data_IF_571304882284
#
_entry.id   IF_571304882284
#
_cell.length_a   1.000
_cell.length_b   1.000
_cell.length_c   1.000
_cell.angle_alpha   90.00
_cell.angle_beta   90.00
_cell.angle_gamma   90.00
#
_symmetry.space_group_name_H-M   'P 1'
#
loop_
_entity.id
_entity.type
_entity.pdbx_description
1 polymer ?
#
# COMPACT_ATOMS: atom_id res chain seq x y z
N UNK A 1 -17.67 -20.86 -16.17
CA UNK A 1 -16.99 -19.53 -16.89
C UNK A 1 -15.57 -19.88 -16.90
N UNK A 2 -14.72 -19.34 -17.85
CA UNK A 2 -13.41 -19.72 -17.76
C UNK A 2 -12.68 -18.07 -17.25
N UNK A 3 -12.03 -18.04 -15.72
CA UNK A 3 -11.75 -16.90 -15.67
C UNK A 3 -10.21 -16.48 -15.99
N UNK A 4 -10.03 -15.31 -16.82
CA UNK A 4 -8.66 -14.76 -17.52
C UNK A 4 -7.43 -14.91 -16.00
N UNK A 5 -6.34 -15.89 -16.25
CA UNK A 5 -5.25 -15.91 -15.62
C UNK A 5 -4.74 -14.94 -14.87
N UNK A 6 -4.92 -13.81 -15.70
CA UNK A 6 -4.21 -12.87 -15.14
C UNK A 6 -5.10 -12.03 -14.15
N UNK A 7 -6.42 -12.32 -14.61
CA UNK A 7 -7.40 -11.49 -13.41
C UNK A 7 -6.99 -11.67 -11.76
N UNK A 8 -7.04 -13.37 -12.05
CA UNK A 8 -6.76 -14.12 -10.55
C UNK A 8 -5.52 -13.23 -10.35
N UNK A 9 -4.31 -13.20 -10.84
CA UNK A 9 -3.04 -12.98 -10.44
C UNK A 9 -3.16 -11.32 -9.99
N UNK A 10 -4.17 -10.33 -10.71
CA UNK A 10 -4.24 -9.40 -10.23
C UNK A 10 -4.87 -8.78 -9.08
N UNK A 11 -5.98 -9.89 -8.88
CA UNK A 11 -6.95 -10.01 -7.33
C UNK A 11 -6.04 -10.43 -6.10
N UNK A 12 -5.54 -11.30 -6.65
CA UNK A 12 -4.82 -12.06 -5.59
C UNK A 12 -3.46 -10.98 -4.95
N UNK A 13 -2.57 -10.41 -6.18
CA UNK A 13 -1.57 -9.90 -5.66
C UNK A 13 -1.49 -7.88 -5.21
N UNK A 14 -2.28 -7.52 -5.47
CA UNK A 14 -3.29 -6.65 -4.96
C UNK A 14 -3.41 -6.87 -3.37
N UNK A 15 -4.12 -8.08 -3.55
CA UNK A 15 -4.98 -8.94 -1.46
C UNK A 15 -3.96 -8.65 -1.30
N UNK A 16 -2.55 -9.44 -1.59
CA UNK A 16 -1.11 -9.93 -0.85
C UNK A 16 -0.83 -8.26 -0.48
N UNK A 17 -0.59 -7.51 -1.43
CA UNK A 17 0.34 -6.39 -1.08
C UNK A 17 -0.56 -5.23 -0.36
N UNK A 18 -1.84 -4.92 -0.52
CA UNK A 18 -2.31 -4.43 0.76
C UNK A 18 -2.55 -4.91 2.00
N UNK A 19 -2.83 -6.51 2.12
CA UNK A 19 -2.86 -6.87 3.49
C UNK A 19 -1.68 -6.81 3.98
N UNK A 20 -0.42 -7.26 2.98
CA UNK A 20 0.53 -6.95 3.85
C UNK A 20 0.94 -5.62 4.36
N UNK A 21 0.47 -4.06 3.24
CA UNK A 21 0.69 -3.08 4.03
C UNK A 21 -0.19 -2.65 5.29
N UNK A 22 -1.39 -3.64 5.41
CA UNK A 22 -2.37 -3.06 6.64
C UNK A 22 -1.46 -4.25 7.34
N UNK A 23 -0.99 -5.08 7.71
CA UNK A 23 -0.10 -5.13 8.83
C UNK A 23 0.95 -5.16 9.12
N UNK A 24 1.71 -4.10 8.73
CA UNK A 24 2.64 -3.32 8.91
C UNK A 24 2.42 -2.60 10.19
N UNK A 25 1.36 -1.42 9.38
CA UNK A 25 1.13 -0.20 9.72
C UNK A 25 0.09 -0.81 11.12
N UNK A 26 -0.33 -1.82 11.50
CA UNK A 26 -1.05 -2.66 12.78
C UNK A 26 0.13 -2.87 13.49
N UNK A 27 1.19 -3.66 13.29
CA UNK A 27 2.53 -3.55 14.09
C UNK A 27 2.56 -2.48 14.73
N UNK A 28 3.30 -1.44 13.78
CA UNK A 28 3.45 -0.32 14.13
C UNK A 28 2.68 0.41 15.11
N UNK A 29 1.43 0.52 15.04
CA UNK A 29 0.34 1.24 15.87
C UNK A 29 0.41 0.14 17.18
N UNK A 30 0.08 -0.90 17.21
CA UNK A 30 0.77 -1.85 18.35
C UNK A 30 1.99 -1.91 18.94
N UNK A 31 3.03 -1.58 18.31
CA UNK A 31 4.17 -1.75 18.80
C UNK A 31 4.02 0.02 20.42
N UNK A 32 3.38 0.95 19.15
CA UNK A 32 2.94 2.12 19.67
C UNK A 32 2.62 1.88 20.88
N UNK A 33 1.23 1.18 21.56
CA UNK A 33 0.75 0.68 22.30
C UNK A 33 1.23 0.26 23.42
N UNK A 34 2.70 -0.77 23.34
CA UNK A 34 3.64 -1.22 24.03
C UNK A 34 2.86 -2.80 24.22
N UNK A 35 1.93 -3.01 22.83
CA UNK A 35 1.50 -4.73 22.93
C UNK A 35 2.43 -5.94 22.44
N UNK A 36 3.23 -4.95 21.54
CA UNK A 36 4.28 -5.65 20.77
C UNK A 36 5.79 -5.25 20.99
N UNK A 37 6.72 -6.01 21.44
CA UNK A 37 8.73 -5.34 21.64
C UNK A 37 8.66 -4.63 19.92
N UNK A 38 9.33 -3.85 19.96
CA UNK A 38 9.50 -2.75 19.11
C UNK A 38 10.31 -3.45 18.12
N UNK A 39 9.68 -3.34 17.15
CA UNK A 39 10.78 -4.14 15.89
C UNK A 39 11.66 -3.35 15.92
N UNK A 40 12.98 -3.55 14.79
CA UNK A 40 14.14 -3.17 14.61
C UNK A 40 13.45 -1.88 12.96
N UNK A 41 13.24 -1.12 13.66
CA UNK A 41 11.68 -0.37 13.34
C UNK A 41 11.94 0.56 11.54
N UNK A 42 13.40 0.64 11.67
CA UNK A 42 13.46 1.73 9.94
C UNK A 42 13.75 0.24 8.58
N UNK A 43 14.02 -0.72 9.51
CA UNK A 43 14.07 -1.76 8.19
C UNK A 43 13.40 -2.72 8.01
N UNK A 44 12.83 -3.35 9.05
CA UNK A 44 11.39 -3.92 9.02
C UNK A 44 10.42 -3.34 8.14
N UNK A 45 10.29 -2.09 8.81
CA UNK A 45 9.01 -1.29 7.95
C UNK A 45 9.56 -1.14 6.57
N UNK A 46 10.42 -0.32 5.96
CA UNK A 46 10.87 0.01 4.92
C UNK A 46 11.59 -0.99 3.77
N UNK A 47 11.56 -2.61 4.48
CA UNK A 47 11.58 -3.75 3.69
C UNK A 47 9.88 -4.40 3.39
N UNK A 48 9.24 -4.10 4.66
CA UNK A 48 8.02 -4.63 4.41
C UNK A 48 7.03 -3.61 3.07
N UNK A 49 7.39 -2.71 3.11
CA UNK A 49 6.35 -1.75 2.26
C UNK A 49 7.10 -1.65 0.97
N UNK A 50 8.43 -2.26 0.45
CA UNK A 50 9.17 -2.61 -0.56
C UNK A 50 8.43 -3.90 -1.46
N UNK A 51 7.86 -4.57 -0.23
CA UNK A 51 7.85 -6.19 -0.72
C UNK A 51 6.66 -5.84 -0.69
N UNK A 52 5.45 -4.83 -0.20
CA UNK A 52 4.15 -4.85 -0.60
C UNK A 52 3.94 -4.07 -1.79
N UNK A 53 4.59 -2.85 -2.21
CA UNK A 53 4.95 -2.69 -3.80
C UNK A 53 5.02 -3.22 -4.65
N UNK A 54 5.88 -3.91 -4.57
CA UNK A 54 6.66 -5.09 -5.75
C UNK A 54 5.42 -5.84 -6.04
N UNK A 55 4.06 -6.60 -5.03
CA UNK A 55 2.92 -7.42 -5.19
C UNK A 55 1.90 -6.15 -5.91
N UNK A 56 2.00 -4.97 -5.37
CA UNK A 56 1.18 -4.01 -6.06
C UNK A 56 1.44 -3.90 -7.38
N UNK A 57 2.52 -3.40 -7.73
CA UNK A 57 3.13 -3.17 -8.81
C UNK A 57 2.75 -4.83 -10.11
N UNK A 58 3.01 -5.98 -9.36
CA UNK A 58 2.69 -6.81 -10.36
C UNK A 58 1.19 -7.19 -10.65
N UNK A 59 0.44 -6.77 -9.36
CA UNK A 59 -1.21 -6.67 -9.65
C UNK A 59 -1.24 -5.89 -10.85
N UNK A 60 -1.04 -4.48 -10.78
CA UNK A 60 -1.39 -3.07 -12.04
C UNK A 60 -0.81 -4.13 -13.32
N UNK A 61 0.61 -4.61 -13.23
CA UNK A 61 1.10 -4.98 -14.54
C UNK A 61 0.28 -6.11 -14.87
N UNK A 62 -0.37 -7.09 -14.24
CA UNK A 62 -1.09 -8.26 -14.41
C UNK A 62 -2.41 -7.46 -14.67
N UNK A 63 -3.08 -6.12 -14.21
CA UNK A 63 -4.44 -6.03 -14.78
C UNK A 63 -4.22 -5.64 -15.96
N UNK A 64 -3.03 -5.11 -16.78
CA UNK A 64 -2.66 -5.10 -18.41
C UNK A 64 -3.21 -6.33 -19.39
N UNK A 65 -2.72 -7.03 -19.00
CA UNK A 65 -2.93 -8.43 -20.13
C UNK A 65 -4.30 -8.72 -20.39
N UNK A 66 -5.44 -8.56 -19.93
CA UNK A 66 -6.88 -9.03 -19.95
C UNK A 66 -7.40 -7.85 -20.53
N UNK A 67 -6.87 -6.67 -20.92
CA UNK A 67 -7.09 -5.59 -21.59
C UNK A 67 -7.55 -5.84 -23.00
N UNK A 68 -8.89 -5.46 -23.81
CA UNK A 68 -8.56 -5.84 -25.56
C UNK A 68 -7.52 -4.77 -26.01
N UNK A 69 -7.51 -3.63 -25.34
CA UNK A 69 -7.33 -2.52 -25.82
C UNK A 69 -6.68 -1.37 -25.14
N UNK A 70 -5.01 -1.97 -24.50
CA UNK A 70 -4.00 -1.32 -23.92
C UNK A 70 -3.47 -0.16 -23.64
N UNK A 71 -3.66 0.48 -25.07
CA UNK A 71 -3.29 1.91 -25.66
C UNK A 71 -4.55 2.85 -24.85
N UNK A 72 -5.88 2.29 -24.24
CA UNK A 72 -6.64 2.90 -24.16
C UNK A 72 -6.76 3.06 -22.52
N UNK A 73 -6.11 2.21 -21.98
CA UNK A 73 -6.40 1.76 -20.26
C UNK A 73 -6.18 3.15 -19.65
N UNK A 74 -5.86 4.47 -19.97
CA UNK A 74 -5.48 5.49 -19.55
C UNK A 74 -7.25 5.91 -19.67
N UNK A 75 -8.14 6.08 -20.17
CA UNK A 75 -9.82 6.15 -20.60
C UNK A 75 -10.37 6.16 -19.27
N UNK A 76 -9.74 4.50 -18.75
CA UNK A 76 -10.41 4.04 -17.17
C UNK A 76 -10.15 4.79 -16.25
N UNK A 77 -9.59 5.80 -15.65
CA UNK A 77 -9.33 7.04 -14.78
C UNK A 77 -10.35 7.62 -15.24
N UNK A 78 -11.35 8.20 -15.92
CA UNK A 78 -11.71 9.59 -16.72
C UNK A 78 -13.54 9.54 -16.19
N UNK A 79 -13.88 8.10 -15.72
CA UNK A 79 -15.80 8.05 -15.33
C UNK A 79 -15.43 7.85 -13.78
N UNK A 80 -14.54 8.87 -12.58
CA UNK A 80 -14.25 8.49 -11.22
C UNK A 80 -15.51 8.71 -10.26
N UNK A 81 -16.60 9.88 -10.97
CA UNK A 81 -17.79 10.13 -10.32
C UNK A 81 -18.81 9.13 -10.73
N UNK A 82 -18.82 8.14 -11.24
CA UNK A 82 -20.11 7.30 -12.15
C UNK A 82 -19.43 6.08 -11.52
N UNK A 83 -18.13 5.54 -12.46
CA UNK A 83 -18.09 4.27 -12.40
C UNK A 83 -17.05 3.55 -11.32
N UNK A 84 -17.34 2.80 -10.66
CA UNK A 84 -16.63 2.13 -8.86
C UNK A 84 -15.28 1.80 -9.61
N UNK A 85 -14.77 1.46 -10.76
CA UNK A 85 -13.53 0.68 -11.63
C UNK A 85 -12.94 1.74 -11.85
N UNK A 86 -13.56 3.11 -12.11
CA UNK A 86 -12.51 3.88 -12.41
C UNK A 86 -12.24 4.82 -10.89
N UNK A 87 -12.65 4.50 -10.00
CA UNK A 87 -12.17 4.82 -8.53
C UNK A 87 -11.17 3.56 -8.28
N UNK A 88 -10.82 2.37 -8.77
CA UNK A 88 -9.88 1.55 -7.95
C UNK A 88 -8.33 2.06 -9.00
N UNK A 89 -8.98 2.35 -10.50
CA UNK A 89 -7.66 2.81 -10.99
C UNK A 89 -7.28 4.06 -10.94
N UNK A 90 -7.54 4.93 -10.13
CA UNK A 90 -7.14 6.28 -9.43
C UNK A 90 -6.41 6.00 -8.29
N UNK A 91 -7.45 4.98 -7.16
CA UNK A 91 -7.03 4.84 -5.83
C UNK A 91 -6.11 4.16 -5.34
N UNK A 92 -5.82 2.99 -6.57
CA UNK A 92 -4.44 2.20 -6.17
C UNK A 92 -3.13 2.82 -6.54
N UNK A 93 -2.97 3.65 -7.04
CA UNK A 93 -1.60 4.83 -7.79
C UNK A 93 -1.40 5.50 -6.57
N UNK A 94 -2.71 6.26 -6.16
CA UNK A 94 -2.45 6.55 -4.87
C UNK A 94 -1.85 6.00 -3.50
N UNK A 95 -2.31 5.07 -3.28
CA UNK A 95 -2.18 4.07 -2.23
C UNK A 95 -1.05 3.29 -2.48
N UNK A 96 -0.35 3.13 -3.48
CA UNK A 96 0.62 2.76 -3.62
C UNK A 96 1.96 3.84 -3.73
N UNK A 97 1.46 5.07 -4.02
CA UNK A 97 2.38 6.15 -3.63
C UNK A 97 2.84 6.56 -1.93
N UNK A 98 1.89 6.28 -1.46
CA UNK A 98 1.10 6.16 -0.13
C UNK A 98 2.21 5.23 1.09
N UNK A 99 2.06 3.97 0.34
CA UNK A 99 3.08 2.65 0.76
C UNK A 99 4.84 2.94 0.48
N UNK A 100 4.52 3.93 -0.59
CA UNK A 100 6.21 4.19 -0.98
C UNK A 100 6.64 5.11 -0.19
N UNK A 101 5.92 6.48 0.11
CA UNK A 101 6.38 7.19 1.12
C UNK A 101 6.67 6.52 2.62
N UNK A 102 5.32 5.92 2.88
CA UNK A 102 5.66 5.42 4.22
C UNK A 102 6.75 4.67 4.33
N UNK A 103 7.24 3.78 3.01
CA UNK A 103 8.75 2.89 3.29
C UNK A 103 10.23 3.89 3.31
N UNK A 104 9.81 4.95 2.26
CA UNK A 104 11.11 6.08 2.49
C UNK A 104 11.05 6.58 3.91
N UNK A 105 10.75 7.14 4.16
CA UNK A 105 10.72 7.59 5.67
C UNK A 105 10.71 6.43 6.66
N UNK A 106 10.34 5.58 6.63
CA UNK A 106 10.90 4.46 7.65
C UNK A 106 12.70 4.29 7.39
N UNK A 107 13.03 4.05 6.00
CA UNK A 107 14.16 3.78 5.33
C UNK A 107 15.16 5.22 6.19
N UNK A 108 14.76 6.16 5.46
CA UNK A 108 15.67 7.73 5.83
C UNK A 108 15.78 7.71 7.67
N UNK A 109 14.81 6.48 8.15
CA UNK A 109 14.46 7.19 9.78
C UNK A 109 14.40 8.66 9.86
N UNK A 110 13.21 9.01 9.11
CA UNK A 110 12.13 10.37 9.41
C UNK A 110 11.17 9.63 10.08
N UNK A 111 11.40 9.09 11.38
CA UNK A 111 10.33 8.69 12.43
C UNK A 111 10.83 9.20 13.72
N UNK A 112 10.86 10.70 13.65
CA UNK A 112 11.32 11.29 14.84
C UNK A 112 9.83 11.56 15.02
N UNK A 113 9.26 11.85 16.34
CA UNK A 113 7.52 11.70 16.92
C UNK A 113 7.66 13.65 16.71
N UNK A 114 6.40 13.18 15.77
CA UNK A 114 5.69 15.00 15.87
C UNK A 114 5.15 15.52 16.93
N UNK A 115 4.18 14.62 17.59
CA UNK A 115 3.78 15.12 18.96
C UNK A 115 3.44 13.92 20.10
N UNK A 116 2.94 13.70 21.13
CA UNK A 116 2.71 12.89 21.93
C UNK A 116 0.84 12.96 22.36
N UNK A 117 0.85 11.41 21.90
CA UNK A 117 -0.81 11.53 23.02
C UNK A 117 -0.59 11.41 23.94
N UNK A 118 -1.09 12.00 25.18
CA UNK A 118 -1.30 11.73 26.13
C UNK A 118 -0.14 11.71 27.04
N UNK A 119 0.95 12.82 26.44
CA UNK A 119 2.50 12.42 26.96
C UNK A 119 3.09 11.51 26.40
N UNK A 120 2.36 10.42 26.13
CA UNK A 120 3.48 9.05 26.49
C UNK A 120 3.80 8.50 24.96
N UNK A 121 2.72 8.14 24.08
CA UNK A 121 2.62 7.63 23.09
C UNK A 121 3.03 8.52 21.91
N UNK A 122 4.23 8.39 21.58
CA UNK A 122 4.90 9.24 20.52
C UNK A 122 3.76 8.98 18.82
N UNK A 123 4.15 10.06 18.20
CA UNK A 123 3.44 9.58 17.05
C UNK A 123 4.29 10.72 15.84
N UNK A 124 4.84 9.99 14.95
CA UNK A 124 5.29 10.13 13.91
C UNK A 124 4.76 11.01 12.49
N UNK A 125 5.31 11.12 11.39
CA UNK A 125 4.56 11.56 10.34
C UNK A 125 4.21 9.87 9.59
N UNK A 126 4.60 9.06 10.25
CA UNK A 126 4.17 7.78 9.30
C UNK A 126 3.02 7.17 9.36
N UNK A 127 2.01 7.57 10.62
CA UNK A 127 1.02 7.38 11.26
C UNK A 127 -0.16 8.46 10.52
N UNK A 128 0.21 9.94 10.55
CA UNK A 128 -0.68 10.42 9.73
C UNK A 128 -1.29 10.36 8.58
#
# INVERSE_FOLDING_TARGET
MHPAFSVIFLTTLIGVGQGLFLALVTGQVYSLANLLQPQDSVRFYAVGSALSLAFLVAGLVASIFHLGRPERAWRAASQWRTSWLSREVIVLPVFMFLVFLYGVIHWLGWTQPLFRIKGVIPVDATLL
#
